data_IF_917640815748
#
_entry.id   IF_917640815748
#
_cell.length_a   1.000
_cell.length_b   1.000
_cell.length_c   1.000
_cell.angle_alpha   90.00
_cell.angle_beta   90.00
_cell.angle_gamma   90.00
#
_symmetry.space_group_name_H-M   'P 1'
#
loop_
_entity.id
_entity.type
_entity.pdbx_description
1 polymer ?
#
# COMPACT_ATOMS: atom_id res chain seq x y z
N UNK A 1 -17.90 -3.11 11.17
CA UNK A 1 -17.20 -2.27 11.83
C UNK A 1 -15.81 -2.14 11.58
N UNK A 2 -15.55 -1.85 10.72
CA UNK A 2 -13.80 -1.68 10.53
C UNK A 2 -13.29 -0.53 9.40
N UNK A 3 -13.82 0.41 10.41
CA UNK A 3 -13.52 1.88 9.80
C UNK A 3 -12.46 2.31 10.65
N UNK A 4 -11.20 2.21 10.37
CA UNK A 4 -9.85 3.13 11.13
C UNK A 4 -9.38 2.85 12.20
N UNK A 5 -9.52 1.94 13.42
CA UNK A 5 -8.93 1.58 14.35
C UNK A 5 -8.51 0.40 14.28
N UNK A 6 -6.89 0.40 13.44
CA UNK A 6 -6.06 -0.68 13.48
C UNK A 6 -5.35 -0.32 15.06
N UNK A 7 -5.63 -1.86 15.91
CA UNK A 7 -4.60 -1.88 16.69
C UNK A 7 -3.68 -2.51 16.17
N UNK A 8 -2.65 -2.66 15.97
CA UNK A 8 -1.39 -3.19 15.48
C UNK A 8 -0.55 -3.90 16.01
N UNK A 9 -1.47 -4.96 17.23
CA UNK A 9 -0.68 -5.59 18.58
C UNK A 9 0.84 -6.70 17.93
N UNK A 10 1.71 -6.10 17.96
CA UNK A 10 3.08 -6.92 18.28
C UNK A 10 2.81 -8.33 16.39
N UNK A 11 2.70 -7.70 15.61
CA UNK A 11 3.09 -8.80 14.20
C UNK A 11 4.41 -9.02 14.33
N UNK A 12 4.61 -10.23 15.21
CA UNK A 12 5.63 -11.63 15.36
C UNK A 12 5.64 -11.94 13.22
N UNK A 13 6.71 -11.02 13.18
CA UNK A 13 6.81 -11.45 11.72
C UNK A 13 7.61 -12.91 11.00
N UNK A 14 7.52 -13.58 11.64
CA UNK A 14 8.10 -14.88 11.60
C UNK A 14 7.23 -16.06 11.94
N UNK A 15 5.90 -15.76 12.26
CA UNK A 15 4.88 -16.79 11.87
C UNK A 15 4.05 -16.62 10.81
N UNK A 16 3.53 -15.89 10.10
CA UNK A 16 3.36 -15.66 8.93
C UNK A 16 3.22 -16.68 7.70
N UNK A 17 3.27 -17.90 8.75
CA UNK A 17 3.13 -18.92 7.29
C UNK A 17 2.17 -17.99 6.25
N UNK A 18 2.75 -17.91 4.94
CA UNK A 18 1.53 -17.52 3.74
C UNK A 18 0.86 -18.85 3.46
N UNK A 19 0.12 -19.15 4.10
CA UNK A 19 -1.05 -19.70 3.51
C UNK A 19 -1.67 -19.62 2.40
N UNK A 20 -1.75 -20.02 1.53
CA UNK A 20 -2.23 -19.45 0.07
C UNK A 20 -4.17 -18.72 0.11
N UNK A 21 -3.96 -17.95 0.49
CA UNK A 21 -5.53 -17.84 1.00
C UNK A 21 -5.92 -17.12 -0.59
N UNK A 22 -7.18 -18.32 -1.04
CA UNK A 22 -7.43 -17.65 -2.18
C UNK A 22 -8.31 -16.51 -1.95
N UNK A 23 -8.66 -15.90 -3.56
CA UNK A 23 -9.50 -14.83 -3.42
C UNK A 23 -10.93 -15.20 -2.92
N UNK A 24 -11.67 -14.43 -1.47
CA UNK A 24 -12.70 -14.64 -1.44
C UNK A 24 -13.84 -13.77 -1.75
N UNK A 25 -14.57 -14.17 -2.82
CA UNK A 25 -15.96 -13.18 -2.84
C UNK A 25 -17.45 -13.60 -2.18
N UNK A 26 -17.81 -12.54 -1.36
CA UNK A 26 -18.59 -13.03 -0.80
C UNK A 26 -20.03 -11.85 -0.80
N UNK A 27 -21.30 -12.02 -1.18
CA UNK A 27 -22.28 -11.22 -1.94
C UNK A 27 -22.62 -10.63 -0.84
N UNK A 28 -22.51 -9.04 -0.30
CA UNK A 28 -23.17 -8.04 0.74
C UNK A 28 -24.39 -7.53 -0.29
N UNK A 29 -25.52 -7.22 0.28
CA UNK A 29 -26.46 -6.63 -0.27
C UNK A 29 -26.61 -6.40 -1.99
N UNK A 30 -26.64 -5.53 -2.45
CA UNK A 30 -26.10 -5.04 -4.11
C UNK A 30 -25.24 -5.34 -4.51
N UNK A 31 -24.14 -5.32 -3.66
CA UNK A 31 -22.62 -5.60 -3.92
C UNK A 31 -21.96 -6.65 -3.80
N UNK A 32 -20.91 -7.04 -4.18
CA UNK A 32 -19.69 -8.17 -3.87
C UNK A 32 -18.15 -7.73 -3.28
N UNK A 33 -18.09 -8.29 -1.14
CA UNK A 33 -16.94 -7.69 -0.68
C UNK A 33 -16.15 -9.01 -1.54
N UNK A 34 -14.92 -8.00 -1.47
CA UNK A 34 -13.82 -9.56 -2.00
C UNK A 34 -12.27 -8.88 -1.38
N UNK A 35 -11.85 -10.31 -0.44
CA UNK A 35 -10.92 -10.22 0.20
C UNK A 35 -9.60 -11.29 -0.46
N UNK A 36 -8.68 -10.44 -0.71
CA UNK A 36 -7.93 -10.94 -1.02
C UNK A 36 -6.36 -10.18 -0.76
N UNK A 37 -5.04 -10.87 -1.32
CA UNK A 37 -4.05 -10.21 -0.94
C UNK A 37 -2.81 -10.55 -2.15
N UNK A 38 -2.54 -9.92 -2.53
CA UNK A 38 -1.58 -9.65 -4.05
C UNK A 38 0.06 -9.24 -3.57
N UNK A 39 1.04 -9.52 -4.49
CA UNK A 39 2.05 -9.10 -4.15
C UNK A 39 2.37 -7.96 -5.02
N UNK A 40 2.88 -6.80 -4.48
CA UNK A 40 2.92 -6.29 -5.59
C UNK A 40 4.42 -5.96 -6.53
N UNK A 41 5.67 -6.31 -5.64
CA UNK A 41 6.41 -5.95 -6.28
C UNK A 41 7.64 -5.90 -5.50
N UNK A 42 8.55 -5.73 -5.81
CA UNK A 42 9.98 -5.23 -5.41
C UNK A 42 10.01 -3.75 -4.97
N UNK A 43 10.67 -3.12 -3.79
CA UNK A 43 11.18 -1.99 -3.35
C UNK A 43 12.46 -2.26 -3.79
N UNK A 44 13.53 -0.97 -4.67
CA UNK A 44 14.48 -1.35 -4.76
C UNK A 44 15.26 -0.09 -4.50
N UNK A 45 16.57 0.10 -4.14
CA UNK A 45 17.13 1.12 -3.40
C UNK A 45 17.97 1.96 -4.89
N UNK A 46 17.98 3.23 -4.77
CA UNK A 46 18.75 3.72 -5.40
C UNK A 46 20.15 3.20 -5.98
N UNK A 47 20.36 3.46 -7.34
CA UNK A 47 21.94 2.89 -7.51
C UNK A 47 22.77 4.21 -7.16
N UNK A 48 22.33 5.07 -7.13
CA UNK A 48 23.21 6.21 -6.50
C UNK A 48 23.68 6.09 -4.81
N UNK A 49 24.73 6.13 -4.27
CA UNK A 49 24.56 5.82 -2.80
C UNK A 49 24.22 7.37 -1.49
N UNK A 50 23.62 7.40 -0.99
CA UNK A 50 22.99 8.59 -0.55
C UNK A 50 21.87 9.15 -1.12
N UNK A 51 21.42 8.47 -2.49
CA UNK A 51 20.28 9.00 -3.18
C UNK A 51 18.82 8.85 -2.52
N UNK A 52 17.70 9.58 -2.25
CA UNK A 52 16.31 9.04 -2.35
C UNK A 52 15.91 8.39 -3.42
N UNK A 53 15.16 7.75 -3.52
CA UNK A 53 14.57 7.10 -4.18
C UNK A 53 12.85 6.45 -3.95
N UNK A 54 11.93 7.40 -4.55
CA UNK A 54 10.24 7.63 -4.55
C UNK A 54 10.11 6.36 -5.36
N UNK A 55 9.12 4.81 -4.89
CA UNK A 55 8.22 4.52 -5.85
C UNK A 55 6.53 4.60 -5.26
N UNK A 56 5.82 5.35 -6.25
CA UNK A 56 4.30 5.35 -5.44
C UNK A 56 3.51 4.63 -6.17
N UNK A 57 3.02 3.98 -5.62
CA UNK A 57 1.24 2.71 -5.86
C UNK A 57 -0.13 3.85 -5.61
N UNK A 58 -0.93 3.57 -6.76
CA UNK A 58 -2.32 4.10 -6.73
C UNK A 58 -2.89 3.34 -5.95
N UNK A 59 -3.87 3.94 -5.42
CA UNK A 59 -4.75 3.40 -4.52
C UNK A 59 -6.13 3.25 -5.37
N UNK A 60 -6.02 2.36 -6.04
CA UNK A 60 -7.74 2.11 -6.80
C UNK A 60 -7.62 0.61 -7.23
N UNK A 61 -8.60 0.10 -7.09
CA UNK A 61 -8.84 -1.70 -7.71
C UNK A 61 -8.87 -1.80 -8.63
N UNK A 62 -8.78 -0.69 -9.69
CA UNK A 62 -8.33 -0.94 -11.31
C UNK A 62 -7.16 -0.89 -11.61
N UNK A 63 -6.04 -0.62 -10.79
CA UNK A 63 -4.67 0.10 -11.38
C UNK A 63 -3.85 -1.50 -11.12
N UNK A 64 -3.25 -2.03 -12.27
CA UNK A 64 -3.22 -3.17 -12.21
C UNK A 64 -1.40 -2.78 -12.00
N UNK A 65 -0.48 -1.89 -11.54
CA UNK A 65 0.43 -1.99 -11.08
C UNK A 65 0.62 -2.56 -9.70
N UNK A 66 -0.90 -1.72 -8.69
CA UNK A 66 -0.90 -1.68 -7.40
C UNK A 66 -1.82 -3.27 -7.10
N UNK A 67 -3.01 -3.96 -7.70
CA UNK A 67 -3.40 -4.51 -8.17
C UNK A 67 -3.92 -5.37 -9.02
N UNK A 68 -2.53 -6.23 -9.54
CA UNK A 68 -2.74 -6.89 -11.01
C UNK A 68 -3.80 -7.95 -10.45
N UNK A 69 -4.27 -9.08 -10.13
CA UNK A 69 -5.64 -9.63 -9.96
C UNK A 69 -6.88 -9.09 -10.17
N UNK A 70 -6.82 -8.47 -8.86
CA UNK A 70 -8.10 -7.62 -8.43
C UNK A 70 -8.49 -6.59 -9.56
N UNK A 71 -8.05 -5.66 -10.35
CA UNK A 71 -8.09 -5.04 -11.73
C UNK A 71 -8.30 -5.51 -12.60
N UNK A 72 -8.14 -7.30 -12.80
CA UNK A 72 -8.63 -7.74 -13.66
C UNK A 72 -10.35 -7.94 -13.27
N UNK A 73 -10.73 -8.35 -12.15
CA UNK A 73 -11.75 -8.32 -11.60
C UNK A 73 -13.07 -7.11 -11.87
N UNK A 74 -11.99 -6.26 -11.00
CA UNK A 74 -13.08 -4.71 -11.12
C UNK A 74 -13.63 -3.92 -12.38
N UNK A 75 -11.92 -3.96 -12.68
CA UNK A 75 -12.44 -2.91 -14.10
C UNK A 75 -13.23 -3.28 -15.21
N UNK A 76 -13.85 -4.50 -15.58
CA UNK A 76 -14.94 -5.22 -16.71
C UNK A 76 -16.39 -5.08 -15.77
N UNK A 77 -16.36 -5.47 -14.30
CA UNK A 77 -17.75 -5.35 -13.93
C UNK A 77 -18.34 -4.60 -13.02
N UNK A 78 -17.34 -3.56 -12.38
CA UNK A 78 -17.97 -2.99 -11.74
C UNK A 78 -17.24 -1.46 -11.45
N UNK A 79 -18.24 -0.67 -11.30
CA UNK A 79 -18.56 1.12 -11.65
C UNK A 79 -17.71 1.71 -10.07
N UNK A 80 -18.14 0.85 -9.33
CA UNK A 80 -17.60 1.93 -7.85
C UNK A 80 -17.44 0.90 -6.64
N UNK A 81 -16.44 1.48 -6.05
CA UNK A 81 -15.76 0.61 -4.69
C UNK A 81 -15.82 1.26 -3.72
N UNK A 82 -15.34 0.68 -2.42
CA UNK A 82 -15.30 1.04 -1.23
C UNK A 82 -14.33 -0.02 -0.35
N UNK A 83 -13.19 0.18 -0.06
CA UNK A 83 -12.17 0.04 0.94
C UNK A 83 -12.55 -0.17 1.91
N UNK A 84 -12.97 -1.64 2.36
CA UNK A 84 -13.41 -1.70 4.23
C UNK A 84 -12.24 -1.67 5.00
N UNK A 85 -11.08 -2.38 4.47
CA UNK A 85 -9.69 -2.45 4.86
C UNK A 85 -8.60 -2.59 3.80
N UNK A 86 -7.98 -1.70 3.99
CA UNK A 86 -6.48 -2.32 3.14
C UNK A 86 -5.10 -1.91 3.71
N UNK A 87 -4.14 -2.51 3.87
CA UNK A 87 -3.00 -2.41 4.82
C UNK A 87 -1.60 -2.96 3.28
N UNK A 88 -0.72 -2.01 3.65
CA UNK A 88 0.57 -3.00 2.64
C UNK A 88 1.43 -3.31 3.65
N UNK A 89 2.32 -4.21 3.10
CA UNK A 89 3.43 -4.96 4.13
C UNK A 89 4.93 -4.91 3.14
N UNK A 90 5.29 -4.52 4.03
CA UNK A 90 6.66 -4.17 3.75
C UNK A 90 7.86 -5.78 3.99
N UNK A 91 7.83 -6.66 3.58
CA UNK A 91 8.81 -8.12 4.07
C UNK A 91 10.40 -7.86 3.39
N UNK A 92 11.00 -7.91 4.70
CA UNK A 92 12.58 -7.45 4.38
C UNK A 92 13.14 -9.03 4.11
N UNK A 93 13.91 -9.17 2.75
CA UNK A 93 14.72 -9.86 2.83
C UNK A 93 16.69 -9.76 3.03
N UNK A 94 16.61 -8.49 3.46
CA UNK A 94 18.23 -8.48 4.12
C UNK A 94 18.46 -8.51 5.32
N UNK A 95 19.50 -9.32 5.33
CA UNK A 95 20.31 -9.47 6.73
C UNK A 95 20.39 -8.13 7.41
N UNK A 96 20.43 -8.25 8.92
CA UNK A 96 21.31 -7.04 9.61
C UNK A 96 23.05 -7.52 9.84
N UNK A 97 23.51 -8.24 9.34
CA UNK A 97 24.83 -8.55 8.80
C UNK A 97 25.67 -8.61 7.24
N UNK A 98 25.96 -7.74 7.35
CA UNK A 98 26.62 -6.96 6.33
C UNK A 98 28.54 -7.34 6.31
N UNK A 99 28.95 -8.69 5.57
CA UNK A 99 30.51 -8.68 5.85
C UNK A 99 31.17 -7.67 4.48
N UNK A 100 30.64 -6.61 4.71
CA UNK A 100 31.55 -5.36 4.13
C UNK A 100 31.58 -4.16 5.00
N UNK A 101 32.49 -3.71 4.62
CA UNK A 101 33.13 -2.02 5.13
C UNK A 101 32.08 -1.22 4.93
N UNK A 102 30.87 -1.31 4.06
CA UNK A 102 29.85 -0.82 3.97
C UNK A 102 28.50 -0.58 4.59
N UNK A 103 28.44 -1.09 5.99
CA UNK A 103 27.48 -1.47 6.42
C UNK A 103 25.78 -0.86 6.69
N UNK A 104 25.95 0.84 6.32
CA UNK A 104 24.45 1.32 6.37
C UNK A 104 23.84 0.89 5.09
N UNK A 105 23.00 0.62 5.36
CA UNK A 105 21.52 -0.13 4.29
C UNK A 105 21.06 1.27 4.26
N UNK A 106 20.61 2.38 4.56
CA UNK A 106 20.10 3.23 4.57
C UNK A 106 18.76 3.15 5.71
N UNK A 107 17.49 3.33 5.58
CA UNK A 107 16.11 3.25 5.92
C UNK A 107 15.04 3.21 4.70
N UNK A 108 14.29 2.43 5.11
CA UNK A 108 12.94 2.63 4.31
C UNK A 108 11.38 3.48 5.06
N UNK A 109 11.22 3.97 3.95
CA UNK A 109 9.93 4.58 4.52
C UNK A 109 8.59 4.65 3.85
N UNK A 110 7.78 4.97 4.39
CA UNK A 110 6.09 4.96 3.92
C UNK A 110 5.15 5.61 4.47
N UNK A 111 4.48 6.19 3.56
CA UNK A 111 3.34 7.01 3.30
C UNK A 111 1.86 7.05 2.70
N UNK A 112 1.12 7.48 3.49
CA UNK A 112 -0.06 7.49 2.30
C UNK A 112 -0.39 8.87 2.21
N UNK A 113 -0.53 9.24 1.40
CA UNK A 113 -1.30 10.78 0.35
C UNK A 113 -2.38 10.24 0.38
N UNK A 114 -3.53 10.84 0.98
CA UNK A 114 -5.05 10.71 0.45
C UNK A 114 -5.55 12.21 -0.75
N UNK A 115 -4.63 12.89 -0.89
CA UNK A 115 -4.99 14.13 -1.72
C UNK A 115 -4.61 13.09 -2.95
N UNK A 116 -5.04 13.21 -4.21
CA UNK A 116 -4.70 12.95 -5.53
C UNK A 116 -4.09 13.88 -6.31
N UNK A 117 -3.97 15.49 -5.70
CA UNK A 117 -3.87 16.58 -6.44
C UNK A 117 -2.32 16.89 -5.79
N UNK A 118 -2.11 16.19 -4.89
CA UNK A 118 -0.83 16.62 -4.29
C UNK A 118 0.20 16.19 -5.34
N UNK A 119 1.19 16.84 -5.49
CA UNK A 119 2.86 16.38 -5.92
C UNK A 119 3.26 15.26 -5.20
N UNK A 120 3.88 14.33 -5.56
CA UNK A 120 4.50 13.23 -5.47
C UNK A 120 5.76 13.41 -4.31
N UNK A 121 5.70 13.12 -3.20
CA UNK A 121 6.97 13.13 -2.21
C UNK A 121 7.85 13.29 -3.27
N UNK A 122 8.92 13.78 -2.83
CA UNK A 122 10.37 13.93 -3.62
C UNK A 122 11.73 13.82 -2.34
N UNK A 123 11.47 13.98 -1.81
CA UNK A 123 12.64 13.83 -0.15
C UNK A 123 11.62 13.22 0.78
N UNK A 124 12.89 12.17 1.96
CA UNK A 124 13.07 11.98 3.30
C UNK A 124 12.10 12.57 4.11
N UNK A 125 12.47 13.88 4.08
CA UNK A 125 11.77 14.67 4.89
C UNK A 125 10.38 15.13 4.64
N UNK A 126 10.05 15.20 3.31
CA UNK A 126 8.07 15.31 3.12
C UNK A 126 7.42 14.00 3.45
N UNK A 127 8.56 12.93 3.23
CA UNK A 127 7.72 11.31 3.58
C UNK A 127 7.19 11.76 5.56
N UNK A 128 8.63 11.82 6.13
CA UNK A 128 8.24 11.30 7.62
C UNK A 128 7.47 12.68 8.19
N UNK A 129 7.22 13.54 7.16
CA UNK A 129 6.25 15.15 7.94
C UNK A 129 4.98 14.70 7.73
N UNK A 130 4.87 13.71 6.24
CA UNK A 130 3.46 13.27 6.10
C UNK A 130 2.35 12.27 7.55
N UNK A 131 1.79 12.98 7.33
CA UNK A 131 0.21 12.10 8.43
C UNK A 131 0.44 10.76 7.71
N UNK A 132 0.22 9.83 8.67
CA UNK A 132 0.27 8.19 8.69
C UNK A 132 1.62 7.64 7.93
N UNK A 133 3.21 8.41 8.11
CA UNK A 133 4.42 7.76 7.86
C UNK A 133 4.75 6.79 8.53
N UNK A 134 5.32 6.02 8.53
CA UNK A 134 6.20 4.97 8.93
C UNK A 134 7.25 4.77 8.44
N UNK A 135 8.48 4.51 9.37
CA UNK A 135 9.70 3.92 8.74
C UNK A 135 10.31 3.06 9.61
N UNK A 136 11.29 2.23 8.74
CA UNK A 136 11.99 0.64 9.48
C UNK A 136 13.26 0.75 9.05
N UNK A 137 14.41 0.11 9.34
CA UNK A 137 15.62 -0.36 8.78
C UNK A 137 14.77 -1.57 7.54
N UNK A 138 16.08 -1.64 6.57
CA UNK A 138 15.58 -2.40 5.64
C UNK A 138 15.84 -4.56 5.89
N UNK A 139 15.99 -3.93 7.08
CA UNK A 139 16.23 -5.23 7.87
C UNK A 139 15.47 -5.91 8.53
N UNK A 140 14.13 -5.00 8.92
CA UNK A 140 12.83 -5.19 9.51
C UNK A 140 11.58 -5.16 8.54
N UNK A 141 10.58 -6.01 8.60
CA UNK A 141 9.51 -5.88 8.10
C UNK A 141 8.43 -4.30 9.12
N UNK A 142 7.86 -4.24 7.92
CA UNK A 142 6.85 -3.04 8.42
C UNK A 142 5.36 -3.15 7.83
N UNK A 143 4.39 -2.89 8.54
CA UNK A 143 3.00 -3.34 8.22
C UNK A 143 2.63 -1.40 7.57
N UNK A 144 2.23 -0.71 6.88
CA UNK A 144 1.43 0.36 6.25
C UNK A 144 -0.12 0.10 6.18
N UNK A 145 -0.92 0.54 7.60
CA UNK A 145 -2.36 0.18 7.55
C UNK A 145 -2.78 1.81 6.42
N UNK A 146 -3.82 1.24 5.67
CA UNK A 146 -4.16 3.00 4.79
C UNK A 146 -5.81 2.64 5.33
N UNK A 147 -5.86 4.04 5.78
CA UNK A 147 -7.74 4.63 6.72
C UNK A 147 -8.94 4.60 5.49
N UNK A 148 -9.46 4.23 5.85
CA UNK A 148 -10.31 3.96 4.59
C UNK A 148 -11.54 4.79 5.06
N UNK A 149 -11.87 5.39 6.00
CA UNK A 149 -12.90 6.07 6.27
C UNK A 149 -13.09 7.09 4.89
N UNK A 150 -14.30 7.37 3.83
CA UNK A 150 -14.28 8.00 2.79
C UNK A 150 -13.85 9.92 3.51
N UNK A 151 -14.46 10.39 4.75
CA UNK A 151 -13.77 11.48 4.73
C UNK A 151 -12.15 12.05 4.92
N UNK A 152 -11.68 11.07 4.74
CA UNK A 152 -9.88 11.14 4.52
C UNK A 152 -9.81 11.61 3.43
N UNK A 153 -10.34 11.08 1.88
CA UNK A 153 -10.93 11.92 0.57
C UNK A 153 -11.65 13.36 0.14
N UNK A 154 -12.39 13.65 1.60
CA UNK A 154 -13.24 14.63 1.01
C UNK A 154 -14.37 14.46 0.23
N UNK A 155 -14.94 12.79 -0.10
CA UNK A 155 -16.06 12.78 -0.87
C UNK A 155 -17.11 11.96 0.14
N UNK A 156 -18.36 12.89 0.35
CA UNK A 156 -19.28 12.72 1.39
C UNK A 156 -19.98 11.42 1.40
N UNK A 157 -19.54 10.72 0.01
CA UNK A 157 -20.59 9.38 -0.56
C UNK A 157 -20.42 8.12 -0.05
N UNK A 158 -19.09 7.98 0.03
CA UNK A 158 -18.74 6.80 0.64
C UNK A 158 -17.92 5.73 -0.20
N UNK A 159 -18.78 6.19 -1.28
CA UNK A 159 -17.66 4.75 -3.03
C UNK A 159 -17.35 6.06 -3.74
N UNK A 160 -15.64 5.61 -3.94
CA UNK A 160 -15.52 5.73 -5.07
C UNK A 160 -15.25 5.67 -6.48
N UNK A 161 -14.93 5.65 -7.49
CA UNK A 161 -15.69 5.19 -8.83
C UNK A 161 -13.84 4.85 -9.12
N UNK A 162 -14.62 3.56 -9.93
CA UNK A 162 -13.24 2.75 -10.64
C UNK A 162 -12.83 3.57 -12.24
N UNK A 163 -11.56 3.59 -12.15
CA UNK A 163 -10.62 4.29 -12.85
C UNK A 163 -10.60 3.29 -14.05
N UNK A 164 -11.81 3.35 -15.08
CA UNK A 164 -11.57 2.43 -16.41
C UNK A 164 -10.03 3.10 -17.34
N UNK A 165 -9.44 2.68 -17.31
CA UNK A 165 -7.46 2.32 -18.05
C UNK A 165 -6.73 2.33 -17.37
N UNK A 166 -5.57 1.98 -18.16
CA UNK A 166 -4.44 1.33 -17.77
C UNK A 166 -3.31 2.03 -17.04
N UNK A 167 -3.89 3.51 -16.65
CA UNK A 167 -3.03 4.42 -16.17
C UNK A 167 -3.71 5.22 -14.76
N UNK A 168 -3.99 5.32 -13.62
CA UNK A 168 -4.10 6.23 -12.93
C UNK A 168 -2.75 7.17 -13.38
N UNK A 169 -3.65 8.42 -13.44
CA UNK A 169 -2.70 9.15 -14.09
C UNK A 169 -1.24 10.17 -12.78
N UNK A 170 -0.30 9.82 -13.13
CA UNK A 170 1.11 10.29 -12.28
C UNK A 170 0.51 11.50 -11.19
N UNK A 171 0.02 11.00 -10.13
CA UNK A 171 -0.48 12.27 -9.34
C UNK A 171 -1.76 11.86 -8.97
N UNK A 172 -2.55 10.62 -9.25
CA UNK A 172 -3.80 10.24 -8.55
C UNK A 172 -3.54 8.99 -7.61
#
# INVERSE_FOLDING_TARGET
TGMGDYVVSGVDATSTVLAPNPPRMMRDGNGIVITHREYLGDLISSSTAGAFKVQTFGINPSDNNTFPWLSQVTQPNFQQYQFEQLSFEFRTFSADALNSTNTALGAVFACINYDYSDPNVTSRQQVENTDWSNSCKPSESMLIPVECDPKQTGLNSGLLYIINGNTVPAGA
#
